data_IF_394596617320
#
_entry.id   IF_394596617320
#
_cell.length_a   1.000
_cell.length_b   1.000
_cell.length_c   1.000
_cell.angle_alpha   90.00
_cell.angle_beta   90.00
_cell.angle_gamma   90.00
#
_symmetry.space_group_name_H-M   'P 1'
#
loop_
_entity.id
_entity.type
_entity.pdbx_description
1 polymer ?
#
# COMPACT_ATOMS: atom_id res chain seq x y z
N UNK A 1 2.68 35.46 10.88
CA UNK A 1 2.27 34.85 9.93
C UNK A 1 2.06 33.64 10.68
N UNK A 2 0.77 33.36 9.84
CA UNK A 2 0.11 32.08 11.35
C UNK A 2 0.45 30.87 10.65
N UNK A 3 1.04 30.11 11.85
CA UNK A 3 1.90 28.50 11.46
C UNK A 3 1.15 27.50 11.81
N UNK A 4 -0.46 27.46 11.79
CA UNK A 4 -1.00 26.66 12.36
C UNK A 4 -1.23 26.04 11.15
N UNK A 5 -0.85 24.52 11.19
CA UNK A 5 -1.59 23.56 9.94
C UNK A 5 -2.91 23.28 10.87
N UNK A 6 -4.47 23.56 10.34
CA UNK A 6 -5.24 23.02 10.58
C UNK A 6 -5.57 21.64 10.04
N UNK A 7 -6.60 20.97 10.69
CA UNK A 7 -6.82 19.45 10.19
C UNK A 7 -7.44 19.58 9.00
N UNK A 8 -7.83 20.46 8.31
CA UNK A 8 -8.77 21.02 7.50
C UNK A 8 -7.56 21.52 6.01
N UNK A 9 -6.74 21.59 6.71
CA UNK A 9 -5.63 22.07 5.60
C UNK A 9 -4.58 21.31 4.93
N UNK A 10 -4.79 20.09 5.37
CA UNK A 10 -3.69 18.98 5.20
C UNK A 10 -4.39 17.36 5.28
N UNK A 11 -5.10 17.42 4.10
CA UNK A 11 -5.60 15.55 4.03
C UNK A 11 -3.86 14.92 4.07
N UNK A 12 -4.51 13.77 4.74
CA UNK A 12 -3.95 12.66 5.22
C UNK A 12 -4.09 11.50 3.48
N UNK A 13 -2.63 11.05 2.97
CA UNK A 13 -2.28 10.55 2.04
C UNK A 13 -2.60 10.57 0.60
N UNK A 14 -1.62 10.55 -0.45
CA UNK A 14 -1.54 11.17 -2.20
C UNK A 14 -2.61 9.88 -2.32
N UNK A 15 -3.53 10.92 -3.30
CA UNK A 15 -4.44 10.03 -3.70
C UNK A 15 -3.78 9.09 -4.44
N UNK A 16 -4.36 7.58 -4.73
CA UNK A 16 -3.87 6.70 -5.46
C UNK A 16 -3.53 6.73 -6.92
N UNK A 17 -2.72 6.37 -7.52
CA UNK A 17 -1.93 6.25 -8.28
C UNK A 17 -2.72 6.20 -9.56
N UNK A 18 -3.77 6.69 -10.28
CA UNK A 18 -4.63 6.45 -11.06
C UNK A 18 -4.39 5.80 -12.83
N UNK A 19 -2.81 6.26 -12.89
CA UNK A 19 -2.28 6.03 -13.80
C UNK A 19 -1.23 4.29 -14.07
N UNK A 20 -1.46 3.87 -12.80
CA UNK A 20 -1.05 2.41 -12.75
C UNK A 20 -2.30 1.17 -11.62
N UNK A 21 -3.83 2.10 -12.28
CA UNK A 21 -4.83 0.69 -11.40
C UNK A 21 -5.00 -0.19 -12.44
N UNK A 22 -3.80 -1.12 -13.71
CA UNK A 22 -4.18 -1.40 -14.44
C UNK A 22 -3.13 -2.70 -13.66
N UNK A 23 -1.98 -2.19 -13.27
CA UNK A 23 -0.17 -2.87 -12.68
C UNK A 23 -0.50 -2.04 -11.37
N UNK A 24 -0.97 -2.27 -9.82
CA UNK A 24 -0.79 -1.29 -9.24
C UNK A 24 0.36 -1.22 -8.24
N UNK A 25 1.22 -0.73 -8.46
CA UNK A 25 2.44 -0.34 -7.93
C UNK A 25 2.60 0.66 -6.93
N UNK A 26 1.81 0.88 -6.13
CA UNK A 26 1.88 1.93 -5.01
C UNK A 26 2.01 1.71 -3.67
N UNK A 27 3.33 2.46 -2.91
CA UNK A 27 3.08 2.86 -1.53
C UNK A 27 1.78 2.87 -0.92
N UNK A 28 1.92 2.51 0.27
CA UNK A 28 0.50 2.91 0.92
C UNK A 28 0.85 4.31 0.99
N UNK A 29 -0.09 5.37 1.75
CA UNK A 29 0.47 6.09 2.13
C UNK A 29 0.68 6.51 4.16
N UNK A 30 1.53 7.51 4.39
CA UNK A 30 1.50 7.51 5.68
C UNK A 30 0.10 8.73 5.96
N UNK A 31 -0.21 7.96 7.39
CA UNK A 31 -1.09 9.05 7.93
C UNK A 31 -0.85 10.21 8.79
N UNK A 32 -1.51 11.24 9.24
CA UNK A 32 -0.84 12.58 9.18
C UNK A 32 -1.13 12.91 10.97
N UNK A 33 -0.05 13.32 11.20
CA UNK A 33 -0.11 13.68 12.69
C UNK A 33 -1.32 14.97 13.04
N UNK A 34 -1.81 14.70 14.53
CA UNK A 34 -2.59 16.14 15.19
C UNK A 34 -1.68 17.21 15.45
N UNK A 35 -0.24 17.01 15.76
CA UNK A 35 0.75 18.25 16.18
C UNK A 35 1.72 18.34 15.24
N UNK A 36 2.13 19.28 15.13
CA UNK A 36 3.24 19.59 13.82
C UNK A 36 4.81 19.37 14.23
N UNK A 37 4.77 19.22 15.74
CA UNK A 37 6.36 18.82 16.05
C UNK A 37 6.20 17.42 16.21
N UNK A 38 5.88 16.68 16.12
CA UNK A 38 5.48 15.27 16.41
C UNK A 38 5.22 14.22 15.11
N UNK A 39 5.47 13.07 14.94
CA UNK A 39 5.24 12.24 13.60
C UNK A 39 4.19 11.50 14.60
N UNK A 40 3.13 11.17 14.69
CA UNK A 40 2.18 10.52 15.43
C UNK A 40 1.44 9.45 13.59
N UNK A 41 1.79 10.17 12.77
CA UNK A 41 1.04 9.42 11.15
C UNK A 41 1.36 7.95 11.41
N UNK A 42 0.50 7.09 11.32
CA UNK A 42 0.25 5.60 10.89
C UNK A 42 1.31 5.69 9.27
N UNK A 43 2.17 4.43 9.71
CA UNK A 43 2.95 4.19 8.74
C UNK A 43 1.93 3.51 7.25
N UNK A 44 2.91 4.01 6.11
CA UNK A 44 2.34 3.76 4.71
C UNK A 44 2.44 2.25 4.52
N UNK A 45 1.62 1.38 3.75
CA UNK A 45 1.94 -0.04 3.19
C UNK A 45 2.98 -0.29 2.24
N UNK A 46 3.56 -1.33 2.19
CA UNK A 46 4.29 -1.46 1.56
C UNK A 46 3.91 -2.57 0.04
N UNK A 47 4.60 -2.67 -0.79
CA UNK A 47 4.25 -3.22 -2.40
C UNK A 47 4.89 -4.64 -2.40
N UNK A 48 3.90 -5.60 -3.06
CA UNK A 48 4.40 -6.51 -3.13
C UNK A 48 4.03 -7.53 -4.63
N UNK A 49 4.94 -7.60 -5.40
CA UNK A 49 5.15 -8.14 -7.04
C UNK A 49 5.25 -9.48 -7.11
N UNK A 50 4.16 -10.35 -7.15
CA UNK A 50 4.38 -11.68 -8.36
C UNK A 50 4.20 -11.53 -9.11
N UNK A 51 5.24 -12.59 -9.94
CA UNK A 51 5.38 -13.34 -11.48
C UNK A 51 5.88 -14.82 -10.99
N UNK A 52 4.80 -15.43 -11.41
CA UNK A 52 4.41 -16.68 -11.29
C UNK A 52 4.76 -16.99 -12.92
N UNK A 53 5.43 -18.02 -12.83
CA UNK A 53 5.78 -19.15 -14.58
C UNK A 53 5.17 -20.31 -14.34
N UNK A 54 3.99 -20.88 -13.43
CA UNK A 54 3.66 -21.79 -13.51
C UNK A 54 2.66 -22.43 -12.15
N UNK A 55 3.46 -22.32 -11.14
CA UNK A 55 2.76 -22.63 -9.55
C UNK A 55 3.17 -21.79 -8.65
N UNK A 56 2.43 -21.26 -7.95
CA UNK A 56 2.25 -20.54 -6.15
C UNK A 56 1.51 -21.01 -5.61
N UNK A 57 1.89 -21.70 -4.40
CA UNK A 57 1.11 -22.25 -3.91
C UNK A 57 1.15 -21.61 -2.44
N UNK A 58 0.17 -21.17 -1.72
CA UNK A 58 0.53 -20.26 -0.31
C UNK A 58 -0.34 -20.50 0.76
N UNK A 59 0.17 -21.10 1.54
CA UNK A 59 -0.94 -21.66 2.58
C UNK A 59 -0.58 -19.88 3.70
N UNK A 60 -1.31 -19.02 3.84
CA UNK A 60 -1.05 -18.07 4.96
C UNK A 60 -1.80 -16.56 4.00
N UNK A 61 -1.49 -15.59 4.35
CA UNK A 61 -1.39 -13.99 4.18
C UNK A 61 -0.50 -13.72 3.72
N UNK A 62 -0.87 -13.00 1.95
CA UNK A 62 0.49 -11.58 2.11
C UNK A 62 -0.48 -10.31 2.09
N UNK A 63 0.67 -10.00 2.89
CA UNK A 63 -0.16 -8.20 3.72
C UNK A 63 0.90 -7.09 2.99
N UNK A 64 -0.05 -6.38 2.80
CA UNK A 64 0.96 -4.62 2.05
C UNK A 64 0.33 -3.92 3.00
N UNK A 65 -0.13 -4.48 4.54
CA UNK A 65 -0.85 -3.20 5.74
C UNK A 65 -0.38 -1.95 5.50
N UNK A 66 -0.66 -0.98 6.36
CA UNK A 66 -0.57 0.02 6.67
C UNK A 66 -0.45 -0.02 8.05
N UNK A 67 -0.19 1.40 8.74
CA UNK A 67 0.12 0.90 10.39
C UNK A 67 -1.31 1.89 10.78
N UNK A 68 -1.56 1.67 11.87
CA UNK A 68 -2.70 2.54 12.98
C UNK A 68 -1.64 2.67 14.31
N UNK A 69 -2.32 4.35 14.44
CA UNK A 69 -1.21 5.43 15.82
C UNK A 69 -2.29 6.30 16.28
N UNK A 70 -3.50 5.20 16.50
CA UNK A 70 -4.65 5.78 17.48
C UNK A 70 -5.12 6.82 17.72
N UNK A 71 -5.37 7.64 18.65
CA UNK A 71 -6.14 9.27 18.93
C UNK A 71 -5.24 9.98 18.11
N UNK A 72 -3.79 10.33 18.42
CA UNK A 72 -2.81 11.13 18.20
C UNK A 72 -2.35 11.53 16.44
N UNK A 73 -3.03 10.69 15.76
CA UNK A 73 -2.55 10.78 14.43
C UNK A 73 -3.85 10.00 14.12
N UNK A 74 -3.82 10.63 12.30
CA UNK A 74 -4.43 9.01 11.29
C UNK A 74 -3.31 8.10 10.83
N UNK A 75 -4.33 6.80 10.56
CA UNK A 75 -3.92 5.70 10.19
C UNK A 75 -3.27 6.05 8.80
N UNK A 76 -1.88 5.10 8.49
CA UNK A 76 -1.41 5.15 7.45
C UNK A 76 -2.32 3.76 6.50
N UNK A 77 -2.37 3.95 5.25
CA UNK A 77 -3.25 3.32 4.18
C UNK A 77 -2.42 1.56 3.95
N UNK A 78 -3.38 0.71 3.76
CA UNK A 78 -1.73 -0.46 2.72
C UNK A 78 -1.81 0.58 1.28
N UNK A 79 -0.54 -0.74 0.86
CA UNK A 79 0.14 -0.30 -0.49
C UNK A 79 -0.75 -1.54 -0.98
N UNK A 80 0.09 -2.09 -2.27
CA UNK A 80 -0.71 -2.63 -3.17
C UNK A 80 -0.31 -3.88 -3.43
N UNK A 81 -0.98 -5.39 -3.67
CA UNK A 81 -0.43 -6.26 -4.27
C UNK A 81 -0.59 -6.23 -5.62
N UNK A 82 0.04 -7.02 -6.64
CA UNK A 82 0.19 -7.23 -7.96
C UNK A 82 0.43 -8.67 -8.34
N UNK A 83 -0.55 -9.65 -8.50
CA UNK A 83 -0.18 -11.15 -8.98
C UNK A 83 -0.51 -10.95 -10.38
N UNK A 84 0.05 -11.79 -10.76
CA UNK A 84 0.46 -11.65 -12.56
C UNK A 84 0.95 -13.42 -12.70
N UNK A 85 0.07 -14.13 -13.19
CA UNK A 85 0.60 -15.39 -13.65
C UNK A 85 0.17 -15.56 -15.12
N UNK A 86 0.81 -16.55 -15.21
CA UNK A 86 0.66 -17.33 -17.52
C UNK A 86 -0.66 -18.58 -16.98
N UNK A 87 -1.34 -18.45 -18.20
CA UNK A 87 -2.13 -19.67 -18.60
C UNK A 87 -1.00 -20.70 -18.64
N UNK A 88 -0.99 -21.84 -17.97
CA UNK A 88 -0.42 -23.38 -18.33
C UNK A 88 -0.84 -23.73 -19.43
N UNK A 89 0.10 -23.59 -20.63
CA UNK A 89 -0.65 -24.53 -21.97
C UNK A 89 -0.36 -25.65 -21.46
N UNK A 90 -0.86 -26.88 -22.77
CA UNK A 90 -0.78 -27.96 -22.70
C UNK A 90 0.91 -28.88 -23.25
N UNK A 91 1.38 -28.06 -23.56
CA UNK A 91 2.78 -28.31 -24.21
C UNK A 91 4.00 -28.28 -23.54
N UNK A 92 4.05 -27.20 -22.07
CA UNK A 92 5.01 -26.78 -21.65
C UNK A 92 5.30 -28.30 -20.17
N UNK A 93 4.98 -29.48 -20.57
CA UNK A 93 5.11 -30.39 -19.53
C UNK A 93 6.37 -31.33 -20.12
N UNK A 94 7.57 -31.44 -19.59
CA UNK A 94 8.28 -32.06 -19.73
C UNK A 94 7.91 -33.79 -19.89
N UNK A 95 7.59 -33.99 -20.86
CA UNK A 95 7.92 -36.32 -20.73
C UNK A 95 8.72 -36.80 -19.64
#
# INVERSE_FOLDING_TARGET
MDNKKLPEDVWGGDTYSWKSLEQPFSYGSKGQSTNKEDNYGGNGGGKIWLDVNDVFDACGTLLADGGDTGIKGGGGSGGSIYIKSKKILMGDTPM
#
